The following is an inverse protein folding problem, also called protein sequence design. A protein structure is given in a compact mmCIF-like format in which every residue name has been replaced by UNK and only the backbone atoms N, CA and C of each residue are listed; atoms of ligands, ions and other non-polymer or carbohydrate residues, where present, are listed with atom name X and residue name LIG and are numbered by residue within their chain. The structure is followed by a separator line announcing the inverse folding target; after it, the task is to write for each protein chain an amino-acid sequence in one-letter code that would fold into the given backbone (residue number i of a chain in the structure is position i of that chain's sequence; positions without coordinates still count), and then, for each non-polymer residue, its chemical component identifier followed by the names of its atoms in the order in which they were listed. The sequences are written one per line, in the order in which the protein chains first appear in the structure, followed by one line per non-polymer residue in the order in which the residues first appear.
data_IF_487583362660
#
_entry.id   IF_487583362660
#
_cell.length_a   1.000
_cell.length_b   1.000
_cell.length_c   1.000
_cell.angle_alpha   90.00
_cell.angle_beta   90.00
_cell.angle_gamma   90.00
#
_symmetry.space_group_name_H-M   'P 1'
#
loop_
_entity.id
_entity.type
_entity.pdbx_description
1 polymer ?
#
# COMPACT_ATOMS: atom_id res chain seq x y z
N UNK A 1 1.63 26.11 -59.73
CA UNK A 1 2.56 25.01 -59.26
C UNK A 1 3.39 25.17 -57.91
N UNK A 2 2.89 23.66 -57.16
CA UNK A 2 3.65 23.60 -56.26
C UNK A 2 2.94 24.46 -55.02
N UNK A 3 2.19 24.27 -53.71
CA UNK A 3 1.77 23.34 -52.55
C UNK A 3 0.91 23.62 -51.90
N UNK A 4 0.11 22.54 -52.28
CA UNK A 4 -1.18 22.88 -51.39
C UNK A 4 -0.95 21.74 -50.37
N UNK A 5 0.01 21.73 -49.14
CA UNK A 5 0.28 21.43 -48.07
C UNK A 5 0.23 22.36 -46.72
N UNK A 6 -0.12 23.68 -46.40
CA UNK A 6 -0.30 23.72 -45.26
C UNK A 6 -1.35 24.33 -44.64
N UNK A 7 -2.29 23.25 -44.53
CA UNK A 7 -3.51 22.44 -43.50
C UNK A 7 -2.85 21.77 -42.97
N UNK A 8 -2.93 21.37 -41.81
CA UNK A 8 -3.43 20.31 -40.26
C UNK A 8 -1.48 19.96 -39.55
N UNK A 9 -0.92 21.18 -39.29
CA UNK A 9 -0.04 20.83 -38.24
C UNK A 9 -0.12 21.94 -37.06
N UNK A 10 -1.30 22.45 -36.99
CA UNK A 10 -1.29 23.21 -35.49
C UNK A 10 -2.15 22.20 -34.34
N UNK A 11 -2.84 20.82 -35.29
CA UNK A 11 -3.82 20.73 -34.14
C UNK A 11 -3.10 19.91 -33.58
N UNK A 12 -1.99 19.43 -33.29
CA UNK A 12 -1.75 17.76 -33.01
C UNK A 12 -0.15 17.96 -31.81
N UNK A 13 -0.36 19.03 -31.11
CA UNK A 13 -0.21 18.74 -29.75
C UNK A 13 -0.37 19.20 -28.55
N UNK A 14 -1.26 19.23 -28.37
CA UNK A 14 -2.04 19.08 -27.08
C UNK A 14 -2.77 17.80 -27.09
N UNK A 15 -2.26 16.35 -27.19
CA UNK A 15 -2.23 15.58 -26.47
C UNK A 15 -0.72 15.56 -25.79
N UNK A 16 -0.64 16.61 -24.44
CA UNK A 16 -0.17 16.24 -23.13
C UNK A 16 -0.76 15.65 -22.89
N UNK A 17 -0.48 13.89 -22.97
CA UNK A 17 -1.03 12.80 -22.21
C UNK A 17 -0.45 13.41 -20.93
N UNK A 18 -1.92 13.66 -19.91
CA UNK A 18 -1.78 13.58 -18.49
C UNK A 18 -0.81 12.69 -17.91
N UNK A 19 0.33 12.71 -17.99
CA UNK A 19 1.46 11.81 -16.99
C UNK A 19 0.54 12.64 -15.65
N UNK A 20 -0.87 11.71 -14.90
CA UNK A 20 -1.51 11.45 -14.16
C UNK A 20 -0.74 10.69 -13.07
N UNK A 21 0.46 11.26 -12.39
CA UNK A 21 1.47 10.95 -11.40
C UNK A 21 -0.16 10.17 -10.52
N UNK A 22 -0.30 9.16 -10.58
CA UNK A 22 -1.39 8.33 -9.36
C UNK A 22 -1.29 8.62 -8.32
N UNK A 23 -2.11 9.68 -7.82
CA UNK A 23 -1.66 9.92 -6.07
C UNK A 23 -2.27 8.28 -5.37
N UNK A 24 -1.36 7.42 -4.63
CA UNK A 24 -1.63 6.66 -3.59
C UNK A 24 -2.11 7.88 -2.67
N UNK A 25 -3.29 7.52 -1.83
CA UNK A 25 -4.04 8.38 -0.91
C UNK A 25 -4.58 7.49 0.23
N UNK A 26 -3.83 7.51 1.78
CA UNK A 26 -4.20 6.72 2.81
C UNK A 26 -4.87 6.87 3.57
N UNK A 27 -6.52 6.66 4.33
CA UNK A 27 -7.18 7.27 5.05
C UNK A 27 -7.63 6.12 6.01
N UNK A 28 -7.70 6.71 7.13
CA UNK A 28 -8.00 5.89 8.40
C UNK A 28 -9.76 4.88 7.49
N UNK A 29 -9.45 3.73 8.02
CA UNK A 29 -10.90 2.46 7.87
C UNK A 29 -12.08 3.26 8.32
N UNK A 30 -12.36 3.81 7.88
CA UNK A 30 -14.01 4.06 8.69
C UNK A 30 -14.96 2.67 8.70
N UNK A 31 -14.83 2.22 7.72
CA UNK A 31 -15.73 0.48 7.74
C UNK A 31 -14.96 -0.43 7.49
N UNK A 32 -15.11 -1.71 8.24
CA UNK A 32 -14.22 -3.09 7.79
C UNK A 32 -15.11 -2.87 6.53
N UNK A 33 -14.05 -4.27 5.64
CA UNK A 33 -14.82 -4.35 4.90
C UNK A 33 -15.48 -5.99 4.50
N UNK A 34 -16.42 -6.26 3.75
CA UNK A 34 -17.45 -7.17 3.86
C UNK A 34 -16.66 -9.06 4.40
N UNK A 35 -16.97 -9.34 5.48
CA UNK A 35 -16.09 -10.25 6.32
C UNK A 35 -15.91 -11.85 5.36
N UNK A 36 -16.52 -11.75 4.68
CA UNK A 36 -17.16 -12.93 3.40
C UNK A 36 -16.05 -13.00 2.09
N UNK A 37 -15.61 -11.78 2.13
CA UNK A 37 -14.64 -11.23 0.69
C UNK A 37 -13.12 -11.91 1.18
N UNK A 38 -12.99 -12.73 0.19
CA UNK A 38 -11.58 -12.96 0.25
C UNK A 38 -10.88 -12.04 -0.93
N UNK A 39 -9.09 -11.77 -0.04
CA UNK A 39 -8.06 -10.94 -0.25
C UNK A 39 -7.18 -12.26 -0.36
N UNK A 40 -6.35 -11.03 -1.44
CA UNK A 40 -4.61 -11.33 -1.98
C UNK A 40 -4.18 -10.72 -0.67
N UNK A 41 -3.46 -11.41 0.18
CA UNK A 41 -2.97 -11.24 1.46
C UNK A 41 -1.41 -10.83 1.94
N UNK A 42 -0.74 -10.06 1.89
CA UNK A 42 0.75 -9.99 2.20
C UNK A 42 1.20 -9.72 3.61
N UNK A 43 1.36 -10.64 4.17
CA UNK A 43 1.66 -10.75 5.67
C UNK A 43 3.09 -10.48 5.83
N UNK A 44 3.52 -9.51 6.91
CA UNK A 44 4.82 -9.43 7.51
C UNK A 44 4.87 -9.56 8.74
N UNK A 45 6.04 -9.64 9.35
CA UNK A 45 6.44 -9.95 10.83
C UNK A 45 7.46 -9.85 11.17
N UNK A 46 7.73 -9.01 11.83
CA UNK A 46 9.43 -8.64 12.48
C UNK A 46 10.34 -10.24 12.93
N UNK A 47 11.06 -10.73 12.65
CA UNK A 47 11.48 -12.01 13.04
C UNK A 47 11.84 -11.73 14.96
N UNK A 48 12.66 -13.00 15.48
CA UNK A 48 13.01 -13.03 16.67
C UNK A 48 12.82 -11.68 17.88
N UNK A 49 11.86 -11.56 18.61
CA UNK A 49 11.43 -10.53 18.91
C UNK A 49 10.32 -9.99 18.87
N UNK A 50 9.31 -9.85 17.81
CA UNK A 50 7.77 -9.69 17.43
C UNK A 50 7.12 -8.50 17.36
N UNK A 51 8.29 -7.61 17.07
CA UNK A 51 7.90 -6.32 17.09
C UNK A 51 6.83 -5.81 16.49
N UNK A 52 6.84 -6.01 15.20
CA UNK A 52 5.57 -5.89 14.44
C UNK A 52 4.87 -6.68 13.39
N UNK A 53 3.54 -6.67 12.77
CA UNK A 53 2.93 -7.04 12.37
C UNK A 53 2.38 -6.41 11.59
N UNK A 54 2.40 -6.54 9.77
CA UNK A 54 1.41 -5.62 8.98
C UNK A 54 1.07 -6.70 8.41
N UNK A 55 -0.52 -6.38 7.58
CA UNK A 55 -1.17 -7.19 6.51
C UNK A 55 -1.69 -5.92 5.61
N UNK A 56 -1.25 -6.32 4.49
CA UNK A 56 -1.86 -5.63 3.64
C UNK A 56 -2.91 -6.79 2.45
N UNK A 57 -4.23 -6.21 2.77
CA UNK A 57 -5.36 -7.14 2.41
C UNK A 57 -5.24 -6.55 0.24
N UNK A 58 -4.90 -7.12 -0.69
CA UNK A 58 -5.79 -6.60 -1.88
C UNK A 58 -7.19 -6.46 -2.39
N UNK A 59 -7.67 -5.57 -2.92
CA UNK A 59 -8.91 -5.68 -2.82
C UNK A 59 -9.27 -6.64 -4.50
N UNK A 60 -10.16 -7.70 -4.15
CA UNK A 60 -10.10 -8.44 -5.51
C UNK A 60 -10.33 -7.56 -6.80
N UNK A 61 -10.81 -6.58 -6.50
CA UNK A 61 -11.08 -5.68 -7.96
C UNK A 61 -10.04 -4.98 -8.58
N UNK A 62 -8.94 -4.65 -7.81
CA UNK A 62 -7.64 -3.96 -7.83
C UNK A 62 -7.55 -4.26 -9.03
N UNK A 63 -7.26 -3.44 -10.17
CA UNK A 63 -6.76 -3.55 -11.47
C UNK A 63 -4.96 -3.44 -11.24
N UNK A 64 -4.47 -3.13 -10.06
CA UNK A 64 -3.52 -2.59 -9.79
C UNK A 64 -2.85 -3.52 -9.19
N UNK A 65 -1.62 -4.84 -9.74
CA UNK A 65 -0.77 -5.80 -9.75
C UNK A 65 0.15 -5.31 -8.38
N UNK A 66 0.47 -6.08 -7.24
CA UNK A 66 1.17 -5.48 -6.30
C UNK A 66 2.50 -6.32 -6.47
N UNK A 67 3.76 -5.53 -6.28
CA UNK A 67 4.95 -6.20 -6.14
C UNK A 67 5.63 -6.22 -4.97
N UNK A 68 6.00 -7.55 -4.15
CA UNK A 68 7.00 -7.18 -3.10
C UNK A 68 8.12 -6.85 -3.26
N UNK A 69 8.39 -5.73 -2.45
CA UNK A 69 10.13 -5.45 -2.16
C UNK A 69 10.97 -5.81 -1.59
N UNK A 70 10.40 -6.54 -0.82
CA UNK A 70 11.37 -7.18 0.66
C UNK A 70 11.27 -8.73 0.91
N UNK A 71 11.53 -9.64 1.08
CA UNK A 71 11.85 -11.00 1.05
C UNK A 71 11.13 -11.45 2.10
N UNK A 72 10.81 -10.95 3.41
CA UNK A 72 10.28 -11.13 4.54
C UNK A 72 8.36 -11.23 4.20
N UNK A 73 8.18 -10.74 3.13
CA UNK A 73 6.47 -10.79 3.05
C UNK A 73 6.11 -11.68 2.43
N UNK A 74 5.62 -12.72 3.02
CA UNK A 74 4.22 -13.92 3.41
C UNK A 74 3.30 -13.33 2.25
N UNK A 75 3.20 -14.47 1.34
CA UNK A 75 1.68 -13.88 0.93
C UNK A 75 0.43 -15.47 0.95
N UNK A 76 -0.63 -14.94 1.74
CA UNK A 76 -1.70 -16.22 1.46
C UNK A 76 -3.10 -15.36 1.19
N UNK A 77 -3.89 -16.24 0.95
CA UNK A 77 -5.11 -15.48 0.85
C UNK A 77 -6.18 -16.20 1.94
N UNK A 78 -6.98 -15.35 2.22
CA UNK A 78 -7.80 -14.61 3.58
C UNK A 78 -8.39 -13.71 3.18
N UNK A 79 -9.48 -13.67 4.22
CA UNK A 79 -10.69 -12.32 4.95
C UNK A 79 -9.99 -11.35 5.59
N UNK A 80 -10.89 -10.37 6.05
CA UNK A 80 -10.73 -9.42 6.46
C UNK A 80 -10.37 -10.13 8.14
N UNK A 81 -11.07 -10.91 8.13
CA UNK A 81 -11.12 -11.51 9.66
C UNK A 81 -9.71 -12.52 10.10
N UNK A 82 -9.49 -12.60 8.67
CA UNK A 82 -8.40 -13.83 9.53
C UNK A 82 -7.11 -13.04 9.32
N UNK A 83 -7.19 -11.88 8.80
CA UNK A 83 -5.90 -10.94 9.17
C UNK A 83 -6.08 -9.94 10.13
N UNK A 84 -7.09 -9.84 10.68
CA UNK A 84 -7.21 -9.56 12.04
C UNK A 84 -7.07 -10.19 13.36
N UNK A 85 -7.16 -11.59 13.07
CA UNK A 85 -7.05 -12.67 13.56
C UNK A 85 -5.00 -13.12 13.74
N UNK A 86 -4.28 -12.69 12.72
CA UNK A 86 -3.17 -12.34 12.70
C UNK A 86 -2.50 -10.91 13.05
N UNK A 87 -3.25 -10.10 12.92
CA UNK A 87 -2.67 -9.04 13.75
C UNK A 87 -2.73 -9.25 15.20
N UNK A 88 -3.23 -10.09 15.63
CA UNK A 88 -3.59 -9.88 17.27
C UNK A 88 -3.67 -10.86 18.21
N UNK A 89 -2.52 -11.98 17.67
CA UNK A 89 -1.68 -13.19 17.90
C UNK A 89 -0.80 -12.40 18.62
N UNK A 90 -0.34 -11.46 18.76
CA UNK A 90 1.12 -11.30 19.75
C UNK A 90 0.26 -10.94 21.37
N UNK A 91 0.89 -11.64 22.22
CA UNK A 91 0.99 -10.82 23.61
C UNK A 91 1.23 -9.10 23.47
N UNK A 92 0.71 -8.72 24.69
CA UNK A 92 0.90 -7.15 24.88
C UNK A 92 -0.27 -5.91 24.75
N UNK A 93 -0.45 -5.03 24.94
CA UNK A 93 -0.86 -3.98 24.73
C UNK A 93 -0.91 -3.76 23.27
N UNK A 94 -2.25 -4.46 22.19
CA UNK A 94 -1.90 -4.02 20.97
C UNK A 94 -2.44 -3.00 20.57
N UNK A 95 -2.15 -2.23 19.67
CA UNK A 95 -2.87 -0.85 18.98
C UNK A 95 -2.46 -1.16 17.37
N UNK A 96 -4.17 -1.27 17.04
CA UNK A 96 -4.11 -1.67 15.66
C UNK A 96 -4.58 -1.06 14.66
N UNK A 97 -3.44 0.32 13.71
CA UNK A 97 -3.99 1.33 12.94
C UNK A 97 -4.48 0.36 11.38
N UNK A 98 -5.82 1.02 10.71
CA UNK A 98 -6.08 -0.04 10.10
C UNK A 98 -6.61 1.23 8.74
N UNK A 99 -5.68 1.50 7.60
CA UNK A 99 -6.53 2.37 6.24
C UNK A 99 -6.80 1.53 5.12
N UNK A 100 -7.68 2.48 4.61
CA UNK A 100 -7.94 2.00 3.14
C UNK A 100 -6.93 3.13 2.40
N UNK A 101 -6.23 1.56 1.48
CA UNK A 101 -5.20 2.27 0.42
C UNK A 101 -6.29 2.41 -1.02
N UNK A 102 -6.00 3.90 -1.78
CA UNK A 102 -6.36 3.65 -2.82
C UNK A 102 -5.98 4.49 -3.96
N UNK A 103 -5.77 4.25 -5.29
CA UNK A 103 -4.74 4.47 -6.27
C UNK A 103 -5.77 5.26 -7.29
N UNK A 104 -5.50 6.30 -7.77
CA UNK A 104 -6.44 7.08 -9.02
C UNK A 104 -7.96 7.03 -8.75
N UNK A 105 -8.10 7.25 -7.26
CA UNK A 105 -9.38 7.11 -6.79
C UNK A 105 -10.36 5.78 -6.43
N UNK A 106 -9.70 4.92 -6.89
CA UNK A 106 -10.13 3.56 -6.73
C UNK A 106 -9.80 2.38 -5.28
N UNK A 107 -10.40 1.85 -4.92
CA UNK A 107 -9.53 1.18 -3.49
C UNK A 107 -8.72 0.16 -4.17
N UNK A 108 -7.66 -0.21 -3.38
CA UNK A 108 -6.67 -0.84 -4.10
C UNK A 108 -6.40 -2.35 -3.47
N UNK A 109 -6.74 -1.62 -1.67
CA UNK A 109 -6.50 -2.63 -0.54
C UNK A 109 -6.92 -1.95 0.88
N UNK A 110 -6.64 -2.69 1.81
CA UNK A 110 -6.79 -2.41 3.03
C UNK A 110 -5.56 -2.17 3.77
N UNK A 111 -4.89 -1.55 4.23
CA UNK A 111 -3.46 -1.54 4.79
C UNK A 111 -3.12 -1.82 6.22
N UNK A 112 -3.21 -2.91 7.43
CA UNK A 112 -3.17 -2.89 8.72
C UNK A 112 -1.70 -2.86 9.62
N UNK A 113 -1.75 -2.31 10.27
CA UNK A 113 -0.58 -1.95 11.08
C UNK A 113 -0.37 -2.27 12.26
N UNK A 114 0.36 -3.17 12.95
CA UNK A 114 0.51 -3.44 14.42
C UNK A 114 1.15 -2.17 15.29
N UNK A 115 1.02 -1.31 15.96
CA UNK A 115 1.70 -0.28 16.64
C UNK A 115 1.97 -0.41 18.51
N UNK A 116 3.13 -0.63 18.98
CA UNK A 116 3.49 -1.11 20.46
C UNK A 116 3.95 -0.11 20.72
N UNK A 117 3.00 0.51 22.01
CA UNK A 117 2.88 1.23 22.81
C UNK A 117 4.06 1.26 23.50
N UNK A 118 5.21 1.54 23.40
CA UNK A 118 6.58 1.59 24.05
C UNK A 118 6.94 3.05 23.40
N UNK A 119 7.08 3.49 24.78
CA UNK A 119 7.83 5.47 24.59
C UNK A 119 8.70 5.30 23.72
N UNK A 120 10.14 4.06 22.98
CA UNK A 120 11.46 3.91 22.79
C UNK A 120 10.97 3.29 21.38
N UNK A 121 10.39 3.35 20.53
CA UNK A 121 10.57 2.05 19.29
C UNK A 121 11.09 3.20 18.26
N UNK A 122 11.59 2.91 16.96
CA UNK A 122 11.67 3.45 16.11
C UNK A 122 10.22 3.64 14.92
N UNK A 123 9.70 4.77 14.58
CA UNK A 123 8.39 4.48 13.89
C UNK A 123 8.57 3.57 12.53
N UNK A 124 7.65 2.33 12.28
CA UNK A 124 7.95 1.43 11.21
C UNK A 124 7.02 2.36 10.31
N UNK A 125 7.85 2.77 9.43
CA UNK A 125 7.14 3.28 8.22
C UNK A 125 6.79 2.44 7.27
N UNK A 126 5.28 2.06 6.72
CA UNK A 126 4.93 1.62 5.86
C UNK A 126 4.43 2.39 4.57
N UNK A 127 4.77 1.92 3.40
CA UNK A 127 4.49 3.16 2.53
C UNK A 127 4.52 2.26 1.20
N UNK A 128 3.22 2.62 0.07
CA UNK A 128 2.96 2.30 -0.87
C UNK A 128 3.00 3.12 -1.93
N UNK A 129 4.35 2.88 -2.89
CA UNK A 129 4.62 3.43 -3.56
C UNK A 129 4.38 2.79 -5.41
N UNK A 130 4.23 3.86 -6.38
CA UNK A 130 4.21 3.30 -7.53
C UNK A 130 4.98 3.38 -8.44
N UNK A 131 5.37 2.29 -8.86
CA UNK A 131 6.78 2.21 -9.90
C UNK A 131 6.46 1.29 -10.99
N UNK A 132 6.61 1.93 -12.38
CA UNK A 132 6.35 0.85 -13.92
C UNK A 132 4.88 0.41 -13.83
N UNK A 133 3.93 1.42 -13.36
CA UNK A 133 2.72 0.65 -13.44
C UNK A 133 1.85 -0.44 -12.07
N UNK A 134 3.25 -0.90 -11.27
CA UNK A 134 2.72 -1.46 -10.09
C UNK A 134 2.93 -0.72 -8.58
N UNK A 135 2.45 -1.01 -7.68
CA UNK A 135 2.06 -0.66 -6.33
C UNK A 135 3.38 -1.73 -5.66
N UNK A 136 4.53 -0.74 -5.57
CA UNK A 136 5.46 -1.67 -4.34
C UNK A 136 4.87 -1.09 -2.72
N UNK A 137 4.99 -2.18 -2.09
CA UNK A 137 4.89 -2.34 -0.63
C UNK A 137 5.87 -2.32 0.03
N UNK A 138 6.57 -1.14 0.90
CA UNK A 138 7.61 -0.97 1.70
C UNK A 138 7.81 -0.81 3.18
N UNK A 139 8.90 -1.88 3.54
CA UNK A 139 8.40 -2.13 5.24
C UNK A 139 9.68 -0.75 5.35
N UNK A 140 10.03 0.08 6.32
CA UNK A 140 10.98 0.91 6.32
C UNK A 140 10.96 1.04 8.44
N UNK A 141 12.20 0.53 8.78
CA UNK A 141 12.85 0.89 10.16
C UNK A 141 12.97 2.49 9.99
N UNK A 142 12.14 3.63 10.62
CA UNK A 142 12.84 4.58 10.04
C UNK A 142 14.22 4.92 11.26
N UNK A 143 15.48 4.49 10.63
CA UNK A 143 16.91 4.92 11.39
C UNK A 143 16.75 6.88 11.56
N UNK A 144 16.33 6.81 13.01
CA UNK A 144 16.97 8.57 13.03
C UNK A 144 18.66 8.47 12.84
N UNK A 145 18.90 9.21 11.50
CA UNK A 145 20.13 9.58 11.97
C UNK A 145 19.84 10.67 13.38
N UNK A 146 20.24 10.17 14.52
CA UNK A 146 20.84 11.22 16.01
C UNK A 146 22.25 11.61 15.31
N UNK A 147 22.40 12.76 14.73
CA UNK A 147 23.64 13.58 14.76
C UNK A 147 24.12 13.78 16.38
N UNK A 148 24.95 13.27 17.00
CA UNK A 148 25.59 13.80 18.37
C UNK A 148 27.16 13.62 18.14
#
# INVERSE_FOLDING_TARGET
MRLRFFLVICVFLIFMTGCTTGSIQRADLKTAPPAAMQFETYLFESGTGWLWRIAFLKHPDSPVPIRIAQPDITLARGTYSEAMDFMTKMPGPLRIDAETVTYKGKIVGYLMTQLFPVTTIYPLVVSVTEKSGHLLLHIHDLELEIHR
#
